data_IF_402794767101
#
_entry.id   IF_402794767101
#
_cell.length_a   1.000
_cell.length_b   1.000
_cell.length_c   1.000
_cell.angle_alpha   90.00
_cell.angle_beta   90.00
_cell.angle_gamma   90.00
#
_symmetry.space_group_name_H-M   'P 1'
#
loop_
_entity.id
_entity.type
_entity.pdbx_description
1 polymer ?
#
# COMPACT_ATOMS: atom_id res chain seq x y z
N UNK A 1 12.06 9.57 -12.35
CA UNK A 1 12.58 10.53 -11.53
C UNK A 1 14.02 10.95 -10.63
N UNK A 2 14.90 9.38 -10.05
CA UNK A 2 16.02 9.46 -9.61
C UNK A 2 17.19 9.87 -10.40
N UNK A 3 17.22 10.18 -11.58
CA UNK A 3 18.09 11.29 -12.04
C UNK A 3 18.33 13.00 -11.61
N UNK A 4 17.29 12.90 -11.10
CA UNK A 4 17.16 14.22 -10.57
C UNK A 4 17.01 14.18 -8.69
N UNK A 5 17.62 13.61 -7.88
CA UNK A 5 17.78 13.17 -6.61
C UNK A 5 16.37 12.72 -5.64
N UNK A 6 15.19 12.33 -6.44
CA UNK A 6 13.54 11.94 -6.01
C UNK A 6 13.97 10.44 -6.26
N UNK A 7 14.20 9.61 -4.87
CA UNK A 7 14.37 8.42 -4.97
C UNK A 7 12.92 7.95 -4.68
N UNK A 8 12.25 6.72 -5.63
CA UNK A 8 11.35 5.85 -5.56
C UNK A 8 11.77 4.66 -4.90
N UNK A 9 10.77 3.84 -4.84
CA UNK A 9 10.61 2.18 -4.25
C UNK A 9 9.33 1.54 -5.29
N UNK A 10 8.16 1.95 -5.12
CA UNK A 10 7.43 1.70 -5.95
C UNK A 10 6.43 2.62 -7.46
N UNK A 11 6.72 4.35 -6.68
CA UNK A 11 6.08 5.21 -7.55
C UNK A 11 4.72 5.18 -8.42
N UNK A 12 4.03 4.06 -7.94
CA UNK A 12 2.76 3.94 -8.78
C UNK A 12 1.52 4.38 -8.39
N UNK A 13 1.69 5.12 -6.84
CA UNK A 13 0.75 5.91 -6.64
C UNK A 13 0.59 7.18 -6.28
N UNK A 14 1.92 7.80 -5.81
CA UNK A 14 2.24 9.04 -5.30
C UNK A 14 3.64 9.50 -5.72
N UNK A 15 3.54 11.12 -5.56
CA UNK A 15 5.42 11.50 -6.20
C UNK A 15 5.20 11.39 -7.39
N UNK A 16 6.45 11.82 -8.36
CA UNK A 16 6.49 12.25 -9.58
C UNK A 16 6.09 10.71 -10.66
N UNK A 17 6.37 9.52 -10.15
CA UNK A 17 6.18 8.02 -10.40
C UNK A 17 4.22 8.31 -10.82
N UNK A 18 3.74 8.39 -9.27
CA UNK A 18 2.13 7.89 -9.34
C UNK A 18 1.85 8.98 -10.64
N UNK A 19 2.50 10.43 -10.26
CA UNK A 19 1.62 11.61 -11.12
C UNK A 19 1.39 11.52 -12.58
N UNK A 20 2.76 10.79 -12.96
CA UNK A 20 3.24 10.57 -14.63
C UNK A 20 2.04 9.11 -14.63
N UNK A 21 1.70 8.27 -13.73
CA UNK A 21 1.40 7.38 -14.00
C UNK A 21 -0.52 7.39 -13.75
N UNK A 22 -0.70 8.46 -13.19
CA UNK A 22 -2.13 8.69 -13.61
C UNK A 22 -2.45 9.37 -14.53
N UNK A 23 -1.68 10.31 -15.34
CA UNK A 23 -1.94 11.05 -16.41
C UNK A 23 -2.02 9.59 -17.58
N UNK A 24 -1.20 8.69 -17.33
CA UNK A 24 -1.02 7.69 -18.36
C UNK A 24 -2.45 6.78 -18.20
N UNK A 25 -2.62 6.57 -17.12
CA UNK A 25 -4.16 5.63 -16.67
C UNK A 25 -5.56 5.88 -17.11
N UNK A 26 -5.63 7.66 -16.36
CA UNK A 26 -6.84 8.28 -16.43
C UNK A 26 -7.61 7.61 -17.48
N UNK A 27 -6.85 8.38 -18.44
CA UNK A 27 -7.54 8.08 -19.74
C UNK A 27 -8.03 7.13 -20.39
N UNK A 28 -7.02 6.00 -20.04
CA UNK A 28 -7.37 4.55 -20.23
C UNK A 28 -9.21 4.25 -19.34
N UNK A 29 -8.94 4.56 -18.13
CA UNK A 29 -10.12 4.47 -17.78
C UNK A 29 -11.19 4.85 -17.68
N UNK A 30 -11.74 6.43 -18.50
CA UNK A 30 -12.83 6.64 -19.19
C UNK A 30 -13.35 6.18 -20.59
N UNK A 31 -12.25 5.50 -21.10
CA UNK A 31 -12.45 4.37 -22.34
C UNK A 31 -13.50 3.27 -21.23
N UNK A 32 -12.80 2.79 -20.40
CA UNK A 32 -13.84 1.64 -19.85
C UNK A 32 -15.18 2.32 -19.19
N UNK A 33 -14.91 3.41 -18.67
CA UNK A 33 -15.87 4.49 -18.19
C UNK A 33 -16.96 4.50 -19.51
N UNK A 34 -16.39 4.82 -20.83
CA UNK A 34 -17.39 5.25 -21.56
C UNK A 34 -18.17 3.49 -22.41
N UNK A 35 -17.27 2.79 -22.34
CA UNK A 35 -17.65 1.09 -22.73
C UNK A 35 -18.75 0.85 -21.57
N UNK A 36 -18.63 0.34 -20.10
CA UNK A 36 -19.23 0.85 -18.97
C UNK A 36 -20.85 1.19 -19.42
N UNK A 37 -21.09 2.42 -19.70
CA UNK A 37 -22.15 3.13 -19.85
C UNK A 37 -22.73 2.74 -20.99
N UNK A 38 -22.34 2.33 -21.95
CA UNK A 38 -22.56 1.77 -23.29
C UNK A 38 -23.46 0.49 -23.35
N UNK A 39 -22.74 -0.41 -22.69
CA UNK A 39 -22.46 -1.86 -22.98
C UNK A 39 -23.31 -2.94 -21.68
N UNK A 40 -22.68 -1.94 -20.37
CA UNK A 40 -23.05 -3.25 -19.00
C UNK A 40 -24.85 -2.39 -19.14
N UNK A 41 -25.16 -4.25 -17.98
CA UNK A 41 -26.37 -3.86 -17.56
C UNK A 41 -26.49 -3.07 -16.78
N UNK A 42 -27.20 -2.29 -16.01
CA UNK A 42 -27.96 -1.64 -15.19
C UNK A 42 -27.49 -2.02 -13.86
N UNK A 43 -26.74 -1.32 -12.94
CA UNK A 43 -26.27 -1.21 -11.73
C UNK A 43 -25.00 -2.50 -11.64
N UNK A 44 -24.35 -2.49 -12.58
CA UNK A 44 -22.57 -2.98 -12.94
C UNK A 44 -22.07 -2.39 -11.94
N UNK A 45 -21.15 -2.96 -11.14
CA UNK A 45 -19.79 -2.16 -10.28
C UNK A 45 -18.60 -2.04 -11.18
N UNK A 46 -18.33 -0.91 -11.52
CA UNK A 46 -16.49 -1.58 -12.05
C UNK A 46 -15.99 -1.04 -10.71
N UNK A 47 -15.26 -2.29 -10.39
CA UNK A 47 -14.15 -3.00 -9.53
C UNK A 47 -12.59 -2.10 -9.69
N UNK A 48 -11.95 -1.14 -9.15
CA UNK A 48 -10.84 -0.82 -9.71
C UNK A 48 -10.05 -1.55 -8.78
N UNK A 49 -8.92 -2.15 -8.95
CA UNK A 49 -7.59 -2.69 -8.40
C UNK A 49 -6.57 -2.05 -9.00
N UNK A 50 -6.01 -0.91 -10.31
CA UNK A 50 -5.27 -0.38 -10.66
C UNK A 50 -4.63 0.91 -10.21
N UNK A 51 -3.47 0.99 -9.89
CA UNK A 51 -3.03 2.11 -9.40
C UNK A 51 -2.81 3.36 -10.09
N UNK A 52 -2.69 4.61 -10.00
CA UNK A 52 -2.94 5.17 -8.61
C UNK A 52 -4.29 4.58 -8.27
N UNK A 53 -5.03 3.81 -7.27
CA UNK A 53 -6.27 3.39 -7.09
C UNK A 53 -7.32 4.62 -7.14
N UNK A 54 -6.46 5.36 -5.71
CA UNK A 54 -7.52 6.29 -5.63
C UNK A 54 -7.77 7.67 -6.79
N UNK A 55 -6.65 8.02 -7.45
CA UNK A 55 -6.77 8.71 -8.77
C UNK A 55 -7.96 8.17 -10.00
N UNK A 56 -7.34 6.83 -9.85
CA UNK A 56 -8.42 6.23 -11.21
C UNK A 56 -9.52 6.03 -10.87
N UNK A 57 -10.24 5.56 -9.66
CA UNK A 57 -11.46 5.42 -8.51
C UNK A 57 -12.00 6.99 -9.02
N UNK A 58 -11.18 7.98 -8.40
CA UNK A 58 -11.80 9.17 -8.11
C UNK A 58 -12.51 9.87 -10.06
N UNK A 59 -11.62 9.60 -11.06
CA UNK A 59 -11.44 9.94 -12.22
C UNK A 59 -12.68 9.26 -12.93
N UNK A 60 -13.10 7.80 -12.33
CA UNK A 60 -14.57 7.20 -12.51
C UNK A 60 -15.94 7.66 -12.32
N UNK A 61 -15.54 7.95 -11.08
CA UNK A 61 -16.40 8.46 -10.49
C UNK A 61 -16.94 9.75 -10.37
N UNK A 62 -16.10 10.70 -11.14
CA UNK A 62 -16.43 12.28 -11.07
C UNK A 62 -16.38 12.43 -12.30
N UNK A 63 -15.68 11.92 -13.27
CA UNK A 63 -15.36 11.92 -14.92
C UNK A 63 -16.03 11.56 -15.56
N UNK A 64 -15.84 9.52 -15.01
CA UNK A 64 -16.79 8.80 -16.02
C UNK A 64 -17.93 8.16 -15.29
N UNK A 65 -18.52 8.79 -14.62
CA UNK A 65 -20.01 9.01 -14.02
C UNK A 65 -20.47 7.56 -13.93
N UNK A 66 -19.62 6.61 -13.29
CA UNK A 66 -19.91 4.78 -13.51
C UNK A 66 -19.84 4.71 -11.87
N UNK A 67 -20.69 4.14 -11.39
CA UNK A 67 -20.49 3.30 -9.82
C UNK A 67 -19.35 2.52 -9.87
N UNK A 68 -18.32 2.81 -8.96
CA UNK A 68 -16.88 2.40 -9.08
C UNK A 68 -16.41 2.40 -7.56
N UNK A 69 -15.44 1.13 -7.10
CA UNK A 69 -15.31 0.77 -6.02
C UNK A 69 -14.19 0.48 -6.00
N UNK A 70 -12.87 1.25 -5.73
CA UNK A 70 -11.59 1.16 -5.55
C UNK A 70 -11.15 0.16 -4.42
N UNK A 71 -10.37 -0.92 -5.16
CA UNK A 71 -9.84 -1.95 -3.85
C UNK A 71 -8.31 -2.38 -4.19
N UNK A 72 -7.99 -2.16 -2.69
CA UNK A 72 -6.76 -2.70 -2.23
C UNK A 72 -6.10 -3.94 -1.51
N UNK A 73 -5.23 -4.45 -1.41
CA UNK A 73 -4.90 -5.78 -0.51
C UNK A 73 -4.32 -5.63 0.65
N UNK A 74 -3.71 -3.91 1.24
CA UNK A 74 -3.18 -3.51 1.95
C UNK A 74 -3.23 -3.56 3.45
N UNK A 75 -4.96 -3.54 3.67
CA UNK A 75 -5.74 -3.93 4.96
C UNK A 75 -5.62 -5.39 5.38
N UNK A 76 -6.03 -6.15 4.60
CA UNK A 76 -5.86 -7.82 4.56
C UNK A 76 -4.85 -8.55 5.04
N UNK A 77 -3.20 -7.64 4.25
CA UNK A 77 -2.27 -8.18 4.36
C UNK A 77 -1.73 -7.62 5.60
N UNK A 78 -2.22 -6.88 5.96
CA UNK A 78 -1.71 -5.95 7.59
C UNK A 78 -2.12 -6.34 8.58
N UNK A 79 -3.67 -7.09 8.62
CA UNK A 79 -4.28 -7.88 9.43
C UNK A 79 -3.64 -9.43 9.93
N UNK A 80 -3.35 -9.97 8.64
CA UNK A 80 -2.50 -11.30 8.82
C UNK A 80 -1.01 -10.63 9.16
N UNK A 81 -0.36 -10.19 9.16
CA UNK A 81 0.83 -10.14 9.98
C UNK A 81 0.57 -9.39 11.13
N UNK A 82 -0.77 -8.98 11.87
CA UNK A 82 -0.78 -8.59 12.89
C UNK A 82 -1.50 -9.88 14.04
N UNK A 83 -1.97 -10.72 13.57
CA UNK A 83 -2.70 -11.72 13.71
C UNK A 83 -1.70 -12.64 14.43
N UNK A 84 -0.72 -13.21 13.10
CA UNK A 84 0.96 -13.56 12.98
C UNK A 84 1.24 -13.25 14.39
N UNK A 85 1.37 -11.95 14.30
CA UNK A 85 2.50 -11.55 15.73
C UNK A 85 1.84 -11.77 17.30
N UNK A 86 0.90 -11.31 17.28
CA UNK A 86 -0.15 -11.70 18.48
C UNK A 86 -0.80 -12.93 18.30
N UNK A 87 -0.26 -13.99 17.88
CA UNK A 87 -0.42 -15.43 17.84
C UNK A 87 -2.41 -15.59 18.09
N UNK A 88 -3.22 -14.99 17.35
CA UNK A 88 -4.31 -14.57 16.95
C UNK A 88 -4.82 -15.72 15.96
N UNK A 89 -5.74 -16.66 16.27
CA UNK A 89 -6.57 -17.49 15.51
C UNK A 89 -7.50 -17.01 14.64
N UNK A 90 -8.08 -17.62 13.76
CA UNK A 90 -9.13 -17.04 12.70
C UNK A 90 -10.21 -16.96 13.36
N UNK A 91 -10.62 -15.28 13.37
CA UNK A 91 -11.73 -14.53 13.90
C UNK A 91 -11.58 -14.37 15.23
N UNK A 92 -10.13 -14.75 15.72
CA UNK A 92 -9.91 -14.16 16.82
C UNK A 92 -9.42 -12.27 16.41
N UNK A 93 -9.29 -11.66 15.48
CA UNK A 93 -8.48 -10.33 15.47
C UNK A 93 -9.75 -9.81 14.96
N UNK A 94 -10.43 -8.62 15.62
CA UNK A 94 -11.01 -7.47 15.14
C UNK A 94 -10.38 -6.37 14.87
N UNK A 95 -10.64 -5.59 14.08
CA UNK A 95 -9.75 -4.47 13.81
C UNK A 95 -10.70 -3.33 12.71
N UNK A 96 -10.55 -1.77 13.28
CA UNK A 96 -10.82 -0.73 12.69
C UNK A 96 -9.71 -0.21 11.62
N UNK A 97 -9.76 0.26 9.99
CA UNK A 97 -9.17 0.53 9.70
C UNK A 97 -9.88 2.17 9.22
N UNK A 98 -8.55 2.79 9.27
CA UNK A 98 -9.26 4.60 8.24
C UNK A 98 -7.70 5.38 7.62
N UNK A 99 -8.59 6.13 6.56
CA UNK A 99 -7.25 6.29 6.01
C UNK A 99 -7.70 6.74 4.35
N UNK A 100 -6.61 6.84 3.48
CA UNK A 100 -6.48 7.16 2.01
C UNK A 100 -5.90 5.91 1.44
N UNK A 101 -5.91 5.25 0.39
CA UNK A 101 -4.92 4.50 -0.85
C UNK A 101 -3.76 4.45 -0.55
N UNK A 102 -3.40 3.59 0.15
CA UNK A 102 -2.02 3.45 0.63
C UNK A 102 -1.19 4.47 1.65
N UNK A 103 -2.20 4.48 2.67
CA UNK A 103 -1.72 5.60 3.71
C UNK A 103 -3.16 5.73 4.54
N UNK A 104 -3.62 3.91 4.67
CA UNK A 104 -4.55 3.61 5.71
C UNK A 104 -4.08 2.80 6.77
N UNK A 105 -4.84 3.32 8.11
CA UNK A 105 -4.04 3.06 9.15
C UNK A 105 -4.97 2.38 9.99
N UNK A 106 -4.68 0.97 11.02
CA UNK A 106 -5.11 0.40 12.21
C UNK A 106 -5.62 1.32 13.43
N UNK A 107 -6.82 1.53 13.64
CA UNK A 107 -7.20 2.63 14.71
C UNK A 107 -7.42 2.17 15.98
N UNK A 108 -8.03 0.74 15.84
CA UNK A 108 -8.58 -0.11 17.08
C UNK A 108 -8.05 -1.29 16.25
N UNK A 109 -7.21 -2.01 17.66
CA UNK A 109 -7.07 -3.68 16.66
C UNK A 109 -7.18 -4.08 18.67
N UNK A 110 -8.02 -5.66 18.67
CA UNK A 110 -8.47 -5.92 19.32
C UNK A 110 -8.16 -7.56 19.04
N UNK A 111 -7.72 -8.49 19.88
CA UNK A 111 -7.96 -9.96 19.92
C UNK A 111 -8.47 -10.78 21.07
N UNK A 112 -9.68 -11.39 20.52
CA UNK A 112 -10.83 -11.85 21.52
C UNK A 112 -11.52 -10.66 22.81
N UNK A 113 -11.71 -9.46 21.65
CA UNK A 113 -12.38 -8.49 22.22
C UNK A 113 -11.29 -7.78 23.26
N UNK A 114 -10.20 -8.36 23.68
CA UNK A 114 -9.34 -7.08 24.23
C UNK A 114 -8.71 -6.43 23.31
N UNK A 115 -8.88 -4.96 23.80
CA UNK A 115 -8.41 -3.82 22.94
C UNK A 115 -6.62 -4.01 23.32
N UNK A 116 -5.77 -4.36 22.00
CA UNK A 116 -4.76 -4.21 21.92
C UNK A 116 -3.46 -2.57 21.81
N UNK A 117 -2.48 -2.47 23.07
CA UNK A 117 -1.81 -1.29 23.28
C UNK A 117 -1.02 -1.13 21.82
N UNK A 118 -0.32 0.22 21.40
CA UNK A 118 0.79 0.69 20.90
C UNK A 118 2.11 -0.26 21.44
N UNK A 119 2.22 -0.14 22.30
CA UNK A 119 3.55 -0.49 23.20
C UNK A 119 3.80 -2.30 22.43
N UNK A 120 2.54 -2.68 23.43
CA UNK A 120 2.22 -4.42 22.94
C UNK A 120 2.29 -4.83 21.69
N UNK A 121 1.40 -4.20 20.56
CA UNK A 121 1.76 -4.14 19.11
C UNK A 121 3.16 -3.90 18.95
N UNK A 122 3.86 -2.73 19.43
CA UNK A 122 5.40 -2.28 19.19
C UNK A 122 6.27 -3.76 19.18
N UNK A 123 5.98 -4.00 20.58
CA UNK A 123 6.95 -4.98 21.47
C UNK A 123 6.80 -6.74 20.40
N UNK A 124 5.75 -7.02 19.94
CA UNK A 124 5.36 -8.10 18.98
C UNK A 124 5.87 -8.19 17.87
N UNK A 125 6.00 -6.87 17.12
CA UNK A 125 6.40 -6.81 16.04
C UNK A 125 7.94 -6.78 15.87
N UNK A 126 8.93 -6.17 17.26
CA UNK A 126 10.32 -5.81 17.69
C UNK A 126 10.65 -7.51 17.85
N UNK A 127 9.58 -8.29 18.15
CA UNK A 127 9.95 -9.34 19.09
C UNK A 127 10.01 -11.03 17.80
N UNK A 128 9.48 -10.21 16.64
CA UNK A 128 8.73 -11.44 15.40
C UNK A 128 9.95 -11.74 14.61
N UNK A 129 10.64 -13.05 14.87
CA UNK A 129 11.59 -13.07 13.71
C UNK A 129 11.85 -12.62 12.57
N UNK A 130 10.96 -12.82 11.92
CA UNK A 130 11.19 -11.77 10.52
C UNK A 130 10.71 -10.01 10.30
N UNK A 131 9.77 -10.01 10.82
CA UNK A 131 9.09 -8.62 10.78
C UNK A 131 9.87 -7.87 11.77
N UNK A 132 10.22 -7.89 12.62
CA UNK A 132 11.47 -6.97 13.16
C UNK A 132 12.01 -6.37 11.89
N UNK A 133 12.65 -7.09 10.97
CA UNK A 133 13.81 -6.68 9.94
C UNK A 133 13.26 -5.83 8.81
N UNK A 134 11.84 -6.79 8.27
CA UNK A 134 11.50 -5.91 7.16
C UNK A 134 10.29 -5.17 7.22
N UNK A 135 9.57 -4.98 8.63
CA UNK A 135 9.02 -3.86 8.55
C UNK A 135 9.48 -2.60 10.05
N UNK A 136 10.99 -2.13 9.41
CA UNK A 136 11.98 -1.58 10.52
C UNK A 136 11.10 0.01 10.07
N UNK A 137 10.34 0.35 9.39
CA UNK A 137 9.75 1.53 8.36
C UNK A 137 8.43 1.49 9.27
N UNK A 138 7.96 0.85 9.26
CA UNK A 138 6.41 0.63 9.19
C UNK A 138 6.13 0.66 11.31
N UNK A 139 7.19 -0.25 11.91
CA UNK A 139 7.49 -0.28 13.47
C UNK A 139 7.41 1.34 13.91
N UNK A 140 8.77 2.01 12.90
CA UNK A 140 9.33 3.32 13.46
C UNK A 140 8.36 4.60 13.44
N UNK A 141 7.17 3.88 12.47
CA UNK A 141 5.97 4.97 11.90
C UNK A 141 5.03 4.57 13.12
N UNK A 142 4.65 2.99 13.27
CA UNK A 142 3.80 2.66 14.92
C UNK A 142 4.16 3.35 15.79
N UNK A 143 5.84 3.27 16.33
CA UNK A 143 6.15 4.10 17.36
C UNK A 143 6.32 6.02 17.44
N UNK A 144 6.32 6.46 16.10
CA UNK A 144 5.78 7.66 16.08
C UNK A 144 4.51 8.36 16.05
N UNK A 145 3.55 7.41 15.66
CA UNK A 145 2.03 7.97 15.70
C UNK A 145 1.35 7.68 16.37
N UNK A 146 1.89 5.94 16.88
CA UNK A 146 0.74 4.86 17.77
C UNK A 146 -0.28 4.43 17.02
N UNK A 147 -0.21 4.42 15.47
CA UNK A 147 -1.15 3.55 15.07
C UNK A 147 -0.35 2.62 13.88
N UNK A 148 -0.63 1.48 13.47
CA UNK A 148 0.30 0.70 12.33
C UNK A 148 -0.27 0.98 10.73
N UNK A 149 0.48 1.13 9.76
CA UNK A 149 0.38 1.67 8.41
C UNK A 149 -0.48 0.46 7.49
N UNK A 150 -1.21 0.23 7.24
CA UNK A 150 -1.59 -0.40 6.17
C UNK A 150 -0.43 -1.12 4.86
N UNK A 151 0.18 -0.35 4.82
CA UNK A 151 1.20 -1.14 3.52
C UNK A 151 2.69 -1.52 3.53
N UNK A 152 3.33 -1.80 2.89
CA UNK A 152 4.82 -1.94 3.07
C UNK A 152 5.63 -0.93 3.33
N UNK A 153 7.15 -0.72 3.97
CA UNK A 153 7.82 0.20 3.62
C UNK A 153 7.85 0.58 2.55
N UNK A 154 8.12 -0.10 0.80
CA UNK A 154 8.12 0.53 0.04
C UNK A 154 6.96 1.43 -0.43
N UNK A 155 5.76 1.37 0.07
CA UNK A 155 4.71 2.34 -0.65
C UNK A 155 4.86 3.52 0.74
N UNK A 156 4.85 3.52 1.85
CA UNK A 156 4.75 4.08 3.15
C UNK A 156 6.27 4.92 3.26
N UNK A 157 7.03 4.52 2.52
CA UNK A 157 8.55 5.37 2.55
C UNK A 157 8.14 6.81 1.71
N UNK A 158 7.47 6.40 0.66
CA UNK A 158 7.54 7.80 -0.26
C UNK A 158 6.16 8.80 0.01
N UNK A 159 5.66 8.15 1.23
CA UNK A 159 4.60 9.32 1.17
C UNK A 159 5.30 10.32 2.67
N UNK A 160 6.08 9.39 3.38
CA UNK A 160 6.63 10.27 4.60
C UNK A 160 7.90 11.27 4.24
N UNK A 161 8.23 12.18 4.47
CA UNK A 161 9.56 12.92 3.90
C UNK A 161 10.67 12.65 4.83
N UNK A 162 10.74 11.74 5.92
CA UNK A 162 12.28 11.48 6.53
C UNK A 162 13.03 10.18 5.84
N UNK A 163 12.07 9.02 5.14
CA UNK A 163 12.43 7.70 4.77
C UNK A 163 13.92 7.66 3.53
N UNK A 164 13.21 8.61 2.64
CA UNK A 164 13.51 8.53 1.23
C UNK A 164 14.44 9.70 1.19
N UNK A 165 14.30 10.65 2.14
CA UNK A 165 15.04 12.11 1.23
C UNK A 165 16.22 12.02 2.02
N UNK A 166 16.88 11.56 3.10
CA UNK A 166 18.26 11.02 3.00
C UNK A 166 18.89 9.25 3.02
N UNK A 167 19.50 9.66 1.96
CA UNK A 167 19.60 8.29 0.95
C UNK A 167 21.02 7.59 1.86
N UNK A 168 21.12 7.65 2.70
CA UNK A 168 22.32 7.80 3.72
C UNK A 168 22.06 7.30 4.87
N UNK A 169 20.53 7.02 5.44
CA UNK A 169 19.60 6.74 6.16
C UNK A 169 19.01 5.35 5.47
N UNK A 170 18.40 5.75 4.33
CA UNK A 170 17.57 4.31 3.80
C UNK A 170 17.73 3.12 4.06
N UNK A 171 19.30 2.65 3.81
CA UNK A 171 19.71 1.25 4.70
C UNK A 171 19.25 0.63 5.70
N UNK A 172 19.13 2.00 6.66
CA UNK A 172 18.25 1.86 7.88
C UNK A 172 16.81 1.18 8.05
N UNK A 173 16.33 2.13 7.03
CA UNK A 173 14.44 1.77 7.06
C UNK A 173 14.09 0.55 6.00
N UNK A 174 14.99 -0.25 4.97
CA UNK A 174 14.42 -0.71 4.13
C UNK A 174 15.20 -2.48 4.31
N UNK A 175 14.53 -3.14 4.05
CA UNK A 175 14.98 -4.93 3.72
C UNK A 175 15.21 -5.12 2.26
N UNK A 176 16.68 -5.77 2.34
CA UNK A 176 16.77 -6.04 0.69
C UNK A 176 16.04 -7.73 0.05
N UNK A 177 15.06 -8.45 1.29
CA UNK A 177 14.86 -9.80 1.06
C UNK A 177 13.75 -9.36 -0.45
N UNK A 178 12.91 -8.59 -0.26
CA UNK A 178 11.83 -8.44 -1.44
C UNK A 178 12.24 -6.83 -1.88
N UNK A 179 11.23 -6.69 -2.80
CA UNK A 179 11.28 -5.45 -3.71
C UNK A 179 10.23 -4.18 -2.54
N UNK A 180 9.44 -5.10 -2.25
CA UNK A 180 8.82 -4.46 -1.65
C UNK A 180 9.11 -3.76 0.01
N UNK A 181 9.77 -4.49 0.65
CA UNK A 181 10.65 -3.89 1.32
C UNK A 181 11.62 -2.68 1.42
N UNK A 182 10.92 -2.00 0.53
CA UNK A 182 11.65 -0.62 0.01
C UNK A 182 12.80 -0.26 -0.63
N UNK A 183 13.31 -1.45 -2.02
CA UNK A 183 14.18 -1.51 -2.77
C UNK A 183 14.37 -0.07 -3.83
N UNK A 184 14.95 0.89 -3.63
CA UNK A 184 15.45 2.17 -4.72
C UNK A 184 14.89 1.46 -6.14
N UNK A 185 13.76 1.60 -6.65
CA UNK A 185 13.30 1.18 -8.49
C UNK A 185 12.92 0.08 -8.04
N UNK A 186 12.32 -0.65 -6.99
CA UNK A 186 12.50 -1.74 -6.99
C UNK A 186 11.24 -2.57 -7.63
N UNK A 187 10.07 -1.72 -7.36
CA UNK A 187 9.37 -2.04 -8.64
C UNK A 187 9.10 -1.98 -10.04
N UNK A 188 10.00 -1.08 -10.59
CA UNK A 188 10.41 -0.84 -11.92
C UNK A 188 11.10 -2.23 -12.40
N UNK A 189 11.87 -2.78 -11.38
CA UNK A 189 13.22 -4.23 -11.84
C UNK A 189 12.66 -4.72 -11.64
N UNK A 190 11.08 -5.01 -10.58
CA UNK A 190 10.56 -6.44 -10.93
C UNK A 190 9.26 -6.66 -12.10
N UNK A 191 8.41 -5.64 -11.98
CA UNK A 191 7.76 -5.37 -13.60
C UNK A 191 9.16 -5.78 -15.13
N UNK A 192 10.26 -5.13 -14.93
CA UNK A 192 10.82 -5.13 -16.00
C UNK A 192 11.40 -6.38 -16.50
N UNK A 193 11.92 -7.05 -14.94
CA UNK A 193 12.25 -8.53 -14.90
C UNK A 193 11.04 -9.75 -15.38
N UNK A 194 9.72 -9.57 -15.24
CA UNK A 194 9.01 -10.28 -15.19
C UNK A 194 7.82 -10.16 -16.10
N UNK A 195 8.11 -9.11 -17.00
CA UNK A 195 7.01 -8.38 -17.87
C UNK A 195 6.79 -9.63 -19.07
N UNK A 196 7.36 -10.66 -19.05
CA UNK A 196 7.15 -11.84 -20.21
C UNK A 196 7.17 -12.84 -19.06
N UNK A 197 6.25 -13.27 -17.79
CA UNK A 197 6.06 -14.10 -16.77
C UNK A 197 5.49 -15.04 -17.90
N UNK A 198 4.26 -14.49 -19.08
CA UNK A 198 3.06 -15.61 -19.40
C UNK A 198 4.07 -16.04 -21.10
N UNK A 199 5.17 -15.99 -21.28
CA UNK A 199 6.12 -16.48 -22.35
C UNK A 199 6.30 -17.87 -22.43
N UNK A 200 6.24 -18.35 -20.68
CA UNK A 200 7.10 -19.83 -20.13
C UNK A 200 5.90 -20.80 -19.93
#
# INVERSE_FOLDING_TARGET
>A
PLKYGVDQCVGDTICAGGILYGQRNIPVILDFCKDIRELAEPGAKFLNYANPMAMNTWAAIEFGKVDTVGLCHGVQHGAEQIAEILGAGEGELDYVCSGINHQTWFIDVRVKGRKIGRDELVAAFEAHPVFSRQEKLRIDVLKRFGVYSTESNGHLSEYLPWYRKRPEETAKWIDMSDWIHGETGGYLRYSTETRNWFET
#
